data_IF_564975525790
#
_entry.id   IF_564975525790
#
_cell.length_a   1.000
_cell.length_b   1.000
_cell.length_c   1.000
_cell.angle_alpha   90.00
_cell.angle_beta   90.00
_cell.angle_gamma   90.00
#
_symmetry.space_group_name_H-M   'P 1'
#
loop_
_entity.id
_entity.type
_entity.pdbx_description
1 polymer ?
#
# COMPACT_ATOMS: atom_id res chain seq x y z
N UNK A 1 17.98 19.62 62.31
CA UNK A 1 19.84 20.06 62.52
C UNK A 1 20.00 19.29 64.11
N UNK A 2 21.38 19.17 64.00
CA UNK A 2 22.88 18.84 63.32
C UNK A 2 23.38 17.60 63.59
N UNK A 3 23.96 16.41 63.15
CA UNK A 3 25.44 16.27 62.71
C UNK A 3 26.16 15.90 64.05
N UNK A 4 27.26 15.10 64.13
CA UNK A 4 28.17 14.09 62.70
C UNK A 4 28.98 13.43 63.33
N UNK A 5 29.34 12.28 62.24
CA UNK A 5 30.88 11.86 62.00
C UNK A 5 31.02 10.14 63.06
N UNK A 6 31.66 9.05 62.50
CA UNK A 6 32.95 9.25 61.34
C UNK A 6 33.40 7.49 61.69
N UNK A 7 34.10 7.65 60.54
CA UNK A 7 35.32 6.36 60.25
C UNK A 7 34.46 5.63 58.75
N UNK A 8 35.36 5.44 57.93
CA UNK A 8 35.84 4.54 56.85
C UNK A 8 36.94 3.51 57.85
N UNK A 9 36.82 2.49 56.83
CA UNK A 9 38.23 2.23 55.61
C UNK A 9 37.43 1.15 54.57
N UNK A 10 37.61 1.67 53.07
CA UNK A 10 38.64 1.21 52.25
C UNK A 10 38.88 -0.14 51.86
N UNK A 11 38.42 -0.82 51.37
CA UNK A 11 38.86 -1.67 50.25
C UNK A 11 38.08 -2.15 48.86
N UNK A 12 38.77 -1.49 47.80
CA UNK A 12 39.57 -2.74 46.67
C UNK A 12 38.56 -3.76 46.01
N UNK A 13 38.73 -3.43 44.66
CA UNK A 13 38.46 -4.28 43.24
C UNK A 13 37.51 -4.99 43.27
N UNK A 14 36.69 -5.02 42.52
CA UNK A 14 37.09 -6.24 41.30
C UNK A 14 36.49 -5.93 40.45
N UNK A 15 36.99 -5.74 39.30
CA UNK A 15 36.49 -5.22 37.82
C UNK A 15 36.29 -6.44 37.12
N UNK A 16 34.47 -7.07 36.74
CA UNK A 16 34.55 -8.45 36.32
C UNK A 16 33.71 -7.64 34.88
N UNK A 17 34.43 -7.32 33.92
CA UNK A 17 33.94 -6.87 32.25
C UNK A 17 33.37 -8.32 32.49
N UNK A 18 32.20 -8.35 32.24
CA UNK A 18 31.34 -9.00 31.45
C UNK A 18 31.80 -8.51 29.88
N UNK A 19 32.54 -9.27 28.97
CA UNK A 19 32.39 -8.74 27.25
C UNK A 19 31.57 -10.01 27.06
N UNK A 20 29.93 -8.83 26.58
CA UNK A 20 28.90 -9.11 25.93
C UNK A 20 29.41 -9.44 24.29
N UNK A 21 29.89 -10.87 23.79
CA UNK A 21 30.27 -10.71 22.57
C UNK A 21 29.08 -10.72 21.84
N UNK A 22 28.82 -9.22 20.96
CA UNK A 22 27.50 -9.12 20.36
C UNK A 22 28.19 -9.42 18.62
N UNK A 23 27.38 -10.47 19.04
CA UNK A 23 27.20 -11.14 17.48
C UNK A 23 26.42 -10.64 15.98
N UNK A 24 27.19 -9.43 15.69
CA UNK A 24 27.25 -8.95 14.68
C UNK A 24 26.76 -9.42 13.52
N UNK A 25 25.09 -10.34 13.80
CA UNK A 25 24.76 -10.88 12.22
C UNK A 25 24.60 -9.66 11.37
N UNK A 26 24.95 -10.24 10.15
CA UNK A 26 24.27 -8.97 9.25
C UNK A 26 23.46 -8.79 8.86
N UNK A 27 22.57 -8.55 9.37
CA UNK A 27 21.09 -7.78 8.56
C UNK A 27 21.11 -7.86 7.45
N UNK A 28 20.97 -8.82 6.44
CA UNK A 28 20.65 -8.97 5.33
C UNK A 28 19.57 -8.07 4.79
N UNK A 29 19.59 -6.67 4.59
CA UNK A 29 18.36 -5.92 3.94
C UNK A 29 17.98 -6.61 2.59
N UNK A 30 17.11 -7.49 2.33
CA UNK A 30 16.16 -7.56 1.18
C UNK A 30 15.89 -5.97 0.47
N UNK A 31 16.51 -5.98 -0.98
CA UNK A 31 16.83 -4.96 -1.44
C UNK A 31 14.62 -4.35 -1.18
N UNK A 32 14.44 -3.40 -1.03
CA UNK A 32 13.65 -2.11 -0.67
C UNK A 32 12.83 -2.37 -2.21
N UNK A 33 11.71 -3.32 -2.66
CA UNK A 33 11.05 -3.59 -4.19
C UNK A 33 10.47 -1.97 -4.47
N UNK A 34 11.37 -1.86 -5.63
CA UNK A 34 10.39 -0.32 -6.08
C UNK A 34 9.39 -0.51 -6.41
N UNK A 35 8.11 -0.03 -5.05
CA UNK A 35 6.89 0.22 -6.01
C UNK A 35 6.84 0.66 -7.42
N UNK A 36 5.75 -0.51 -7.85
CA UNK A 36 5.53 -0.39 -9.02
C UNK A 36 5.17 1.41 -9.46
N UNK A 37 5.48 1.93 -10.83
CA UNK A 37 5.50 3.56 -11.31
C UNK A 37 4.05 3.49 -11.08
N UNK A 38 3.67 4.81 -11.28
CA UNK A 38 2.22 5.17 -11.22
C UNK A 38 1.90 5.32 -12.42
N UNK A 39 0.43 5.16 -12.98
CA UNK A 39 0.04 4.57 -14.22
C UNK A 39 -1.33 6.48 -14.44
N UNK A 40 -0.57 6.71 -15.60
CA UNK A 40 -1.21 8.05 -15.95
C UNK A 40 -3.10 7.73 -16.26
N UNK A 41 -3.31 7.76 -14.93
CA UNK A 41 -5.42 7.02 -15.08
C UNK A 41 -5.52 8.46 -15.11
N UNK A 42 -6.91 8.58 -15.43
CA UNK A 42 -8.00 9.48 -15.22
C UNK A 42 -9.42 9.26 -14.73
N UNK A 43 -9.98 10.56 -13.60
CA UNK A 43 -11.50 10.08 -13.07
C UNK A 43 -12.47 11.26 -13.43
N UNK A 44 -13.42 11.16 -14.02
CA UNK A 44 -14.18 12.02 -15.18
C UNK A 44 -13.30 13.22 -15.71
N UNK A 45 -12.64 12.70 -16.60
CA UNK A 45 -11.20 13.25 -17.52
C UNK A 45 -10.44 14.10 -16.84
N UNK A 46 -10.41 14.27 -15.33
CA UNK A 46 -8.88 14.37 -14.83
C UNK A 46 -7.94 13.95 -14.84
N UNK A 47 -6.69 14.02 -15.25
CA UNK A 47 -5.85 12.93 -15.07
C UNK A 47 -5.55 13.51 -13.18
N UNK A 48 -5.19 12.05 -12.89
CA UNK A 48 -4.41 11.84 -12.23
C UNK A 48 -3.49 10.35 -11.96
N UNK A 49 -2.91 10.21 -10.79
CA UNK A 49 -2.00 8.57 -10.76
C UNK A 49 -3.06 8.06 -10.16
N UNK A 50 -2.40 6.63 -10.69
CA UNK A 50 -3.43 5.62 -10.58
C UNK A 50 -2.59 4.20 -10.34
N UNK A 51 -2.57 3.32 -9.64
CA UNK A 51 -2.29 1.81 -9.18
C UNK A 51 -3.48 0.92 -9.57
N UNK A 52 -3.47 0.06 -10.07
CA UNK A 52 -4.47 -0.68 -10.22
C UNK A 52 -4.08 -2.50 -9.79
N UNK A 53 -4.63 -3.34 -9.09
CA UNK A 53 -4.53 -4.27 -8.90
C UNK A 53 -5.64 -5.72 -9.57
N UNK A 54 -5.20 -6.65 -9.91
CA UNK A 54 -6.48 -7.77 -10.43
C UNK A 54 -6.71 -9.03 -9.84
N UNK A 55 -7.49 -9.11 -9.13
CA UNK A 55 -7.45 -10.94 -8.22
C UNK A 55 -8.08 -11.79 -9.42
N UNK A 56 -8.12 -12.87 -9.25
CA UNK A 56 -8.26 -14.04 -10.03
C UNK A 56 -9.68 -14.15 -9.89
N UNK A 57 -10.55 -13.94 -9.28
CA UNK A 57 -12.02 -13.87 -9.10
C UNK A 57 -12.57 -12.41 -9.90
N UNK A 58 -11.52 -11.42 -10.78
CA UNK A 58 -11.62 -10.64 -11.31
C UNK A 58 -12.33 -9.52 -10.46
N UNK A 59 -12.17 -8.89 -9.62
CA UNK A 59 -11.89 -7.83 -8.54
C UNK A 59 -10.54 -6.68 -8.87
N UNK A 60 -11.06 -5.80 -9.18
CA UNK A 60 -10.13 -4.66 -9.74
C UNK A 60 -10.35 -3.74 -8.11
N UNK A 61 -9.06 -3.26 -7.72
CA UNK A 61 -8.54 -2.20 -6.76
C UNK A 61 -7.77 -1.03 -7.16
N UNK A 62 -8.46 -0.32 -7.29
CA UNK A 62 -7.60 0.83 -7.73
C UNK A 62 -7.01 1.82 -6.31
N UNK A 63 -5.92 2.18 -6.31
CA UNK A 63 -5.43 3.27 -5.66
C UNK A 63 -5.02 4.40 -5.93
N UNK A 64 -5.53 5.56 -6.04
CA UNK A 64 -4.78 6.68 -6.28
C UNK A 64 -3.71 7.77 -5.91
N UNK A 65 -3.12 8.45 -6.53
CA UNK A 65 -2.21 9.08 -6.19
C UNK A 65 -2.00 9.91 -4.72
N UNK A 66 -3.27 10.33 -4.43
CA UNK A 66 -3.64 11.21 -3.60
C UNK A 66 -4.02 10.23 -2.08
N UNK A 67 -3.61 9.07 -2.01
CA UNK A 67 -4.11 8.22 -0.96
C UNK A 67 -5.70 7.92 -1.13
N UNK A 68 -6.45 7.76 -1.70
CA UNK A 68 -7.64 7.63 -2.03
C UNK A 68 -7.77 5.95 -2.82
N UNK A 69 -8.54 4.87 -2.31
CA UNK A 69 -9.04 3.90 -2.79
C UNK A 69 -10.13 3.33 -2.64
N UNK A 70 -10.75 2.48 -4.33
CA UNK A 70 -11.73 2.26 -4.32
C UNK A 70 -11.15 0.10 -4.97
N UNK A 71 -12.50 -0.45 -4.85
CA UNK A 71 -12.37 -1.63 -5.46
C UNK A 71 -13.79 -1.93 -5.97
N UNK A 72 -13.73 -2.61 -6.84
CA UNK A 72 -14.85 -3.22 -7.90
C UNK A 72 -14.82 -4.63 -8.12
N UNK A 73 -16.35 -5.34 -7.50
CA UNK A 73 -15.99 -6.82 -7.64
C UNK A 73 -16.93 -7.22 -8.89
N UNK A 74 -16.90 -8.54 -9.13
CA UNK A 74 -17.31 -8.52 -10.89
C UNK A 74 -18.65 -9.61 -10.17
N UNK A 75 -19.44 -8.73 -10.82
CA UNK A 75 -20.85 -9.34 -10.99
C UNK A 75 -21.19 -10.20 -12.01
N UNK A 76 -20.79 -9.31 -13.33
CA UNK A 76 -20.84 -10.47 -14.53
C UNK A 76 -19.81 -9.91 -15.64
N UNK A 77 -19.16 -11.42 -15.72
CA UNK A 77 -17.76 -11.26 -16.43
C UNK A 77 -18.85 -11.22 -18.02
N UNK A 78 -18.17 -10.51 -18.84
CA UNK A 78 -17.81 -10.20 -20.21
C UNK A 78 -16.95 -9.08 -20.96
N UNK A 79 -16.53 -9.31 -22.18
CA UNK A 79 -15.86 -9.15 -23.20
C UNK A 79 -16.26 -8.07 -24.42
N UNK A 80 -15.96 -7.01 -25.02
CA UNK A 80 -15.36 -6.26 -23.79
C UNK A 80 -15.81 -5.33 -22.84
N UNK A 81 -17.53 -5.66 -22.28
CA UNK A 81 -18.02 -4.99 -21.79
C UNK A 81 -18.19 -6.11 -20.24
N UNK A 82 -17.76 -5.89 -18.59
CA UNK A 82 -17.98 -6.58 -17.58
C UNK A 82 -18.78 -5.39 -16.72
N UNK A 83 -19.62 -5.86 -15.91
CA UNK A 83 -20.19 -5.64 -14.78
C UNK A 83 -19.97 -5.51 -13.56
N UNK A 84 -19.40 -4.31 -12.93
CA UNK A 84 -18.72 -4.61 -11.80
C UNK A 84 -19.67 -3.56 -10.66
N UNK A 85 -19.18 -4.20 -9.14
CA UNK A 85 -20.14 -3.59 -7.78
C UNK A 85 -18.65 -2.59 -7.32
N UNK A 86 -19.09 -1.73 -7.10
CA UNK A 86 -17.99 -0.55 -5.69
C UNK A 86 -18.31 -1.68 -4.22
N UNK A 87 -17.14 -0.93 -3.22
CA UNK A 87 -17.16 -1.46 -2.35
C UNK A 87 -18.44 -0.10 -1.35
N UNK A 88 -19.02 0.54 -2.47
CA UNK A 88 -20.26 1.65 -1.72
C UNK A 88 -20.91 1.36 -1.81
N UNK A 89 -21.38 0.19 -2.46
CA UNK A 89 -22.53 -0.35 -3.37
C UNK A 89 -22.85 0.61 -4.84
N UNK A 90 -21.96 1.22 -5.49
CA UNK A 90 -22.11 1.47 -7.02
C UNK A 90 -22.00 0.60 -7.85
N UNK A 91 -23.03 0.71 -9.48
CA UNK A 91 -22.83 -0.81 -9.94
C UNK A 91 -21.76 0.71 -11.32
N UNK A 92 -20.77 -0.63 -12.08
CA UNK A 92 -20.20 0.19 -12.47
C UNK A 92 -20.16 -1.18 -14.01
N UNK A 93 -19.69 -0.21 -15.00
CA UNK A 93 -19.29 -1.24 -16.53
C UNK A 93 -18.14 -0.75 -16.35
N UNK A 94 -17.61 -2.14 -16.86
CA UNK A 94 -16.00 -2.01 -17.24
C UNK A 94 -15.94 -2.52 -18.71
N UNK A 95 -15.21 -1.47 -19.56
CA UNK A 95 -15.25 -1.73 -20.59
C UNK A 95 -13.48 -2.09 -21.11
N UNK A 96 -13.20 -3.06 -21.66
CA UNK A 96 -11.54 -2.85 -21.98
C UNK A 96 -11.17 -3.30 -23.43
N UNK A 97 -10.64 -2.37 -23.73
CA UNK A 97 -10.26 -2.02 -25.24
C UNK A 97 -8.89 -2.82 -25.92
N UNK A 98 -9.12 -3.17 -27.14
CA UNK A 98 -7.86 -4.31 -27.68
C UNK A 98 -6.67 -3.90 -27.01
N UNK A 99 -6.21 -2.97 -27.02
CA UNK A 99 -4.63 -2.24 -26.33
C UNK A 99 -4.80 -2.74 -25.06
N UNK A 100 -5.82 -2.92 -24.61
CA UNK A 100 -5.79 -3.50 -22.91
C UNK A 100 -5.46 -2.56 -21.41
N UNK A 101 -5.86 -1.27 -22.34
CA UNK A 101 -7.18 -0.02 -21.84
C UNK A 101 -7.94 -0.04 -20.99
N UNK A 102 -8.31 -0.04 -20.03
CA UNK A 102 -9.73 -0.18 -19.34
C UNK A 102 -10.62 1.31 -19.19
N UNK A 103 -12.05 1.27 -19.49
CA UNK A 103 -12.91 2.59 -18.88
C UNK A 103 -13.81 2.06 -18.31
N UNK A 104 -13.77 2.63 -16.89
CA UNK A 104 -15.01 1.83 -15.85
C UNK A 104 -16.11 3.92 -15.68
N UNK A 105 -17.38 2.93 -16.22
CA UNK A 105 -18.69 4.19 -16.24
C UNK A 105 -19.34 4.07 -14.95
N UNK A 106 -20.14 4.55 -14.06
CA UNK A 106 -21.13 4.26 -13.24
C UNK A 106 -22.15 5.07 -14.07
N UNK A 107 -23.33 4.30 -14.70
CA UNK A 107 -24.27 4.54 -15.37
C UNK A 107 -25.26 5.65 -14.27
N UNK A 108 -25.66 5.68 -13.41
CA UNK A 108 -26.43 5.81 -12.20
C UNK A 108 -26.03 7.61 -11.84
N UNK A 109 -24.75 8.10 -12.07
CA UNK A 109 -24.29 9.35 -12.07
C UNK A 109 -22.56 10.03 -12.73
N UNK A 110 -22.71 8.99 -13.55
CA UNK A 110 -22.12 9.20 -14.81
C UNK A 110 -20.51 9.23 -14.78
N UNK A 111 -20.12 9.08 -13.64
CA UNK A 111 -18.34 9.06 -13.25
C UNK A 111 -17.75 8.22 -13.87
N UNK A 112 -16.68 8.26 -14.33
CA UNK A 112 -15.61 7.90 -15.05
C UNK A 112 -14.19 7.55 -14.44
N UNK A 113 -13.82 6.46 -14.96
CA UNK A 113 -12.68 6.05 -14.50
C UNK A 113 -11.96 5.87 -15.83
N UNK A 114 -10.61 6.30 -16.64
CA UNK A 114 -9.58 5.61 -17.44
C UNK A 114 -8.48 5.22 -16.93
N UNK A 115 -8.00 3.71 -17.08
CA UNK A 115 -6.83 3.05 -16.57
C UNK A 115 -6.32 2.01 -17.82
N UNK A 116 -4.82 2.79 -17.92
CA UNK A 116 -4.17 2.42 -18.90
C UNK A 116 -3.43 1.12 -18.75
N UNK A 117 -3.34 0.03 -20.05
CA UNK A 117 -2.62 -0.99 -19.52
C UNK A 117 -1.28 -0.86 -18.68
N UNK A 118 -0.59 0.24 -19.31
CA UNK A 118 0.91 0.58 -18.60
C UNK A 118 1.28 2.24 -17.94
#
# INVERSE_FOLDING_TARGET
>A
MPKPLSHAPLTMALISSALAAAVLAPVVQAPAALAEPWKSCAFNDQPIGCRDSHSADGTVRIVWEDGMAMTYRLVKEGFPLSTLRDSLGGTWERRVFVQGNAEFTNPANGNRIFVPLR
#
